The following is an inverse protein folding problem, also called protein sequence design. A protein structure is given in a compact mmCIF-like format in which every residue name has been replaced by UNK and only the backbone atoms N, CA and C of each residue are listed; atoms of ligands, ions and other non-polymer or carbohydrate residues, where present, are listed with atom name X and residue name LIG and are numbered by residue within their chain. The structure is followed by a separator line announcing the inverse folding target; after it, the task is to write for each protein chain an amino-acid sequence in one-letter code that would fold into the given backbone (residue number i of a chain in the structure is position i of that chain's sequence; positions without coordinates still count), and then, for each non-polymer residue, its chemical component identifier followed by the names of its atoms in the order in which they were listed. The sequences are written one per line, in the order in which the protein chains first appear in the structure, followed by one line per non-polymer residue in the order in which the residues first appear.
data_IF_769230921814
#
_entry.id   IF_769230921814
#
_cell.length_a   1.000
_cell.length_b   1.000
_cell.length_c   1.000
_cell.angle_alpha   90.00
_cell.angle_beta   90.00
_cell.angle_gamma   90.00
#
_symmetry.space_group_name_H-M   'P 1'
#
loop_
_entity.id
_entity.type
_entity.pdbx_description
1 polymer ?
#
# COMPACT_ATOMS: atom_id res chain seq x y z
N UNK A 1 6.65 11.63 30.27
CA UNK A 1 7.79 12.62 30.33
C UNK A 1 8.59 13.50 28.49
N UNK A 2 8.88 12.16 27.78
CA UNK A 2 9.85 13.04 26.76
C UNK A 2 8.20 12.98 25.73
N UNK A 3 7.28 12.38 25.50
CA UNK A 3 6.13 13.19 25.00
C UNK A 3 5.33 14.36 25.14
N UNK A 4 5.41 14.54 26.47
CA UNK A 4 4.99 15.60 26.88
C UNK A 4 5.60 16.60 26.79
N UNK A 5 6.89 16.67 26.57
CA UNK A 5 8.29 17.73 26.54
C UNK A 5 8.15 18.14 24.73
N UNK A 6 8.28 16.92 24.03
CA UNK A 6 7.94 16.93 21.90
C UNK A 6 6.52 17.83 22.46
N UNK A 7 5.33 17.44 22.82
CA UNK A 7 4.30 18.18 22.24
C UNK A 7 4.31 19.78 22.96
N UNK A 8 4.54 20.09 24.22
CA UNK A 8 4.77 21.12 24.64
C UNK A 8 6.27 22.29 23.32
N UNK A 9 7.34 21.83 22.62
CA UNK A 9 8.29 22.57 22.15
C UNK A 9 7.36 22.14 20.82
N UNK A 10 7.12 21.12 20.00
CA UNK A 10 6.06 21.40 18.68
C UNK A 10 4.92 22.53 19.06
N UNK A 11 4.29 22.61 20.12
CA UNK A 11 2.74 23.53 20.28
C UNK A 11 3.96 25.14 20.78
N UNK A 12 4.85 24.96 21.32
CA UNK A 12 5.70 26.64 20.84
C UNK A 12 6.03 27.02 19.12
N UNK A 13 6.26 26.18 18.75
CA UNK A 13 6.79 26.27 17.35
C UNK A 13 5.47 26.42 16.59
N UNK A 14 3.89 25.86 16.75
CA UNK A 14 3.19 26.17 15.95
C UNK A 14 2.33 27.23 16.52
N UNK A 15 2.56 27.71 17.31
CA UNK A 15 1.96 29.09 17.97
C UNK A 15 2.83 30.32 17.06
N UNK A 16 3.81 30.24 17.34
CA UNK A 16 4.82 31.05 16.10
C UNK A 16 4.73 31.27 15.04
N UNK A 17 3.55 30.75 14.40
CA UNK A 17 3.20 30.86 12.98
C UNK A 17 1.62 30.88 12.66
N UNK A 18 0.58 31.48 13.48
CA UNK A 18 -0.77 31.58 13.79
C UNK A 18 -1.58 31.43 12.36
N UNK A 19 -1.23 32.56 11.57
CA UNK A 19 -1.56 31.78 9.69
C UNK A 19 -1.47 31.11 9.13
N UNK A 20 -0.72 29.94 9.85
CA UNK A 20 -0.21 28.74 8.56
C UNK A 20 -0.84 27.41 9.92
N UNK A 21 -1.68 26.53 9.29
CA UNK A 21 -2.07 25.26 9.47
C UNK A 21 -0.80 24.32 9.66
N UNK A 22 0.20 24.73 10.16
CA UNK A 22 1.66 23.95 10.47
C UNK A 22 1.23 22.51 11.31
N UNK A 23 1.12 21.33 10.55
CA UNK A 23 1.26 20.04 11.58
C UNK A 23 2.70 19.46 11.28
N UNK A 24 3.29 19.41 12.82
CA UNK A 24 4.73 18.99 13.05
C UNK A 24 4.27 17.77 13.37
N UNK A 25 5.81 16.57 13.62
CA UNK A 25 5.60 15.64 13.76
C UNK A 25 7.02 15.24 14.21
N UNK A 26 7.32 14.56 15.65
CA UNK A 26 8.14 14.22 15.90
C UNK A 26 8.55 13.15 16.06
N UNK A 27 9.21 12.60 16.38
CA UNK A 27 10.22 10.97 16.88
C UNK A 27 11.08 11.38 17.57
N UNK A 28 11.32 10.07 18.38
CA UNK A 28 12.06 10.21 19.75
C UNK A 28 12.71 9.08 19.79
N UNK A 29 14.40 8.97 20.05
CA UNK A 29 14.49 7.39 20.47
C UNK A 29 15.37 8.15 21.95
N UNK A 30 15.44 6.54 22.41
CA UNK A 30 17.07 6.91 23.30
C UNK A 30 18.31 6.63 22.98
N UNK A 31 19.26 7.27 23.19
CA UNK A 31 20.30 7.04 22.85
C UNK A 31 21.01 6.04 23.75
N UNK A 32 20.91 4.68 22.96
CA UNK A 32 22.11 3.43 24.10
C UNK A 32 23.70 3.55 23.52
N UNK A 33 24.17 3.52 24.82
CA UNK A 33 25.62 3.21 24.94
C UNK A 33 26.31 4.74 24.15
N UNK A 34 25.82 5.43 23.95
CA UNK A 34 26.46 6.86 22.85
C UNK A 34 26.27 6.51 21.56
N UNK A 35 25.88 5.48 21.13
CA UNK A 35 25.46 5.35 19.42
C UNK A 35 24.23 6.53 19.05
N UNK A 36 24.74 7.88 18.45
CA UNK A 36 23.75 8.40 18.58
C UNK A 36 23.31 8.28 16.97
N UNK A 37 23.59 7.77 15.78
CA UNK A 37 23.51 7.06 14.68
C UNK A 37 22.51 6.64 14.93
N UNK A 38 22.84 5.21 15.33
CA UNK A 38 21.27 4.46 15.57
C UNK A 38 20.26 5.14 15.97
N UNK A 39 20.60 5.94 17.09
CA UNK A 39 19.61 6.85 17.80
C UNK A 39 18.70 7.37 17.12
N UNK A 40 19.23 8.11 15.95
CA UNK A 40 18.59 8.86 14.53
C UNK A 40 17.81 8.42 14.09
N UNK A 41 18.10 6.83 13.69
CA UNK A 41 17.60 6.10 12.34
C UNK A 41 16.12 5.23 13.47
N UNK A 42 16.58 5.42 14.69
CA UNK A 42 15.40 5.17 15.24
C UNK A 42 13.88 6.10 15.69
N UNK A 43 14.72 7.36 15.83
CA UNK A 43 14.06 8.42 15.90
C UNK A 43 13.10 8.68 14.56
N UNK A 44 13.66 8.31 13.26
CA UNK A 44 13.29 8.53 11.86
C UNK A 44 11.94 7.27 11.70
N UNK A 45 12.11 6.35 12.56
CA UNK A 45 11.17 5.41 12.09
C UNK A 45 10.28 6.16 12.88
N UNK A 46 10.48 6.34 14.32
CA UNK A 46 8.88 6.78 15.36
C UNK A 46 8.45 7.91 14.72
N UNK A 47 9.43 9.29 13.99
CA UNK A 47 8.57 10.33 13.18
C UNK A 47 7.93 10.04 12.05
N UNK A 48 8.00 8.59 11.26
CA UNK A 48 7.51 8.40 10.26
C UNK A 48 5.60 8.09 10.72
N UNK A 49 6.20 7.29 11.71
CA UNK A 49 5.16 6.83 12.62
C UNK A 49 3.80 7.79 13.18
N UNK A 50 4.60 8.81 13.23
CA UNK A 50 3.79 9.94 14.04
C UNK A 50 3.44 10.94 13.35
N UNK A 51 3.76 10.79 11.56
CA UNK A 51 3.78 11.05 10.37
C UNK A 51 2.51 10.75 9.79
N UNK A 52 2.00 9.55 10.02
CA UNK A 52 1.21 8.23 9.55
C UNK A 52 -0.41 8.46 10.15
N UNK A 53 0.20 8.14 11.83
CA UNK A 53 -0.69 8.49 12.45
C UNK A 53 -1.35 9.58 13.19
N UNK A 54 -1.70 10.63 12.20
CA UNK A 54 -2.36 11.86 12.34
C UNK A 54 -2.89 12.56 13.98
N UNK A 55 -2.92 11.22 14.80
CA UNK A 55 -3.36 11.86 15.97
C UNK A 55 -2.74 12.22 17.34
N UNK A 56 -1.32 11.85 16.91
CA UNK A 56 -0.10 12.26 17.62
C UNK A 56 0.91 13.01 16.92
N UNK A 57 1.15 14.00 17.82
CA UNK A 57 2.31 14.74 16.92
C UNK A 57 3.40 14.25 17.18
N UNK A 58 3.93 13.63 18.76
CA UNK A 58 5.38 12.99 18.69
C UNK A 58 5.08 11.39 19.35
N UNK A 59 6.29 10.73 18.74
CA UNK A 59 6.15 9.86 19.20
C UNK A 59 7.43 8.67 19.57
N UNK A 60 7.42 7.86 20.70
CA UNK A 60 8.85 7.46 21.25
C UNK A 60 8.70 6.42 20.60
N UNK A 61 10.20 6.25 20.22
CA UNK A 61 10.59 4.59 19.40
C UNK A 61 10.63 3.66 20.51
N UNK A 62 10.01 2.28 19.98
CA UNK A 62 9.94 0.82 20.48
C UNK A 62 10.57 -0.04 19.76
N UNK A 63 11.27 -1.03 20.15
CA UNK A 63 11.62 -2.08 19.57
C UNK A 63 11.08 -2.93 18.05
N UNK A 64 9.13 -2.65 18.92
CA UNK A 64 8.44 -3.41 18.02
C UNK A 64 7.83 -2.81 16.52
N UNK A 65 8.63 -1.21 16.80
CA UNK A 65 8.35 -0.39 15.73
C UNK A 65 9.60 -0.89 14.45
N UNK A 66 10.71 -1.73 15.12
CA UNK A 66 11.95 -1.67 14.19
C UNK A 66 11.10 -3.22 13.52
N UNK A 67 10.97 -4.14 14.28
CA UNK A 67 10.58 -5.18 13.44
C UNK A 67 9.43 -5.28 12.87
N UNK A 68 8.52 -4.09 12.58
CA UNK A 68 7.37 -3.51 11.96
C UNK A 68 8.04 -3.21 10.75
N UNK A 69 9.12 -2.22 10.88
CA UNK A 69 9.68 -1.92 9.63
C UNK A 69 10.25 -2.70 9.03
N UNK A 70 11.10 -3.84 9.64
CA UNK A 70 11.86 -5.05 8.74
C UNK A 70 10.76 -6.02 8.41
N UNK A 71 9.89 -6.58 8.93
CA UNK A 71 8.78 -7.13 8.39
C UNK A 71 7.96 -6.67 7.01
N UNK A 72 7.78 -5.17 6.72
CA UNK A 72 6.92 -4.42 5.97
C UNK A 72 8.40 -4.32 4.79
N UNK A 73 9.91 -4.31 4.84
CA UNK A 73 10.76 -4.34 4.14
C UNK A 73 10.35 -5.57 3.36
N UNK A 74 10.34 -6.71 4.03
CA UNK A 74 10.60 -8.00 3.35
C UNK A 74 9.31 -8.37 3.00
N UNK A 75 8.16 -7.60 2.80
CA UNK A 75 6.80 -8.03 2.10
C UNK A 75 7.22 -7.01 0.54
N UNK A 76 7.33 -6.04 1.20
CA UNK A 76 7.78 -5.22 -0.30
C UNK A 76 8.57 -5.50 -1.21
N UNK A 77 9.82 -6.68 -0.94
CA UNK A 77 10.44 -7.30 -1.58
C UNK A 77 10.18 -8.39 -2.01
N UNK A 78 9.37 -9.14 -1.25
CA UNK A 78 8.12 -10.23 -2.08
C UNK A 78 7.02 -9.76 -3.27
N UNK A 79 6.93 -8.47 -2.72
CA UNK A 79 5.90 -8.58 -3.51
C UNK A 79 6.31 -7.80 -5.27
N UNK A 80 7.56 -7.11 -5.18
CA UNK A 80 8.76 -7.05 -6.30
C UNK A 80 8.83 -8.17 -7.03
N UNK A 81 9.56 -9.19 -6.26
CA UNK A 81 9.57 -10.43 -6.95
C UNK A 81 8.24 -11.23 -7.39
N UNK A 82 7.22 -11.21 -6.59
CA UNK A 82 5.98 -11.58 -7.09
C UNK A 82 5.55 -10.99 -8.61
N UNK A 83 6.03 -9.54 -9.21
CA UNK A 83 5.95 -8.60 -10.07
C UNK A 83 6.28 -9.32 -10.94
N UNK A 84 8.13 -9.17 -10.81
CA UNK A 84 8.75 -9.58 -12.25
C UNK A 84 8.92 -11.27 -12.41
N UNK A 85 8.00 -12.08 -11.49
CA UNK A 85 8.17 -13.81 -11.73
C UNK A 85 6.59 -13.83 -12.40
N UNK A 86 6.07 -13.02 -12.57
CA UNK A 86 4.21 -13.32 -12.97
C UNK A 86 3.64 -13.94 -11.98
N UNK A 87 4.15 -13.74 -11.04
CA UNK A 87 2.93 -14.52 -9.74
C UNK A 87 1.72 -13.76 -9.28
N UNK A 88 1.20 -12.76 -9.99
CA UNK A 88 -0.17 -12.31 -10.35
C UNK A 88 -0.84 -13.03 -11.12
N UNK A 89 -2.31 -13.61 -10.60
CA UNK A 89 -2.81 -13.94 -11.55
C UNK A 89 -4.40 -13.21 -11.36
N UNK A 90 -5.54 -13.80 -12.29
CA UNK A 90 -6.32 -13.12 -12.23
C UNK A 90 -8.06 -13.97 -12.11
N UNK A 91 -8.57 -13.66 -10.94
CA UNK A 91 -9.62 -14.09 -10.83
C UNK A 91 -11.19 -13.77 -10.90
N UNK A 92 -11.77 -14.41 -11.82
CA UNK A 92 -13.15 -13.76 -12.03
C UNK A 92 -14.38 -14.11 -11.03
N UNK A 93 -14.78 -13.08 -10.72
CA UNK A 93 -15.96 -13.11 -9.68
C UNK A 93 -17.41 -12.75 -10.64
N UNK A 94 -18.29 -13.70 -10.72
CA UNK A 94 -19.34 -13.51 -11.67
C UNK A 94 -19.91 -12.70 -11.06
N UNK A 95 -20.84 -11.83 -11.87
CA UNK A 95 -22.02 -11.03 -11.71
C UNK A 95 -23.39 -11.84 -11.75
N UNK A 96 -24.15 -11.96 -11.52
CA UNK A 96 -25.48 -12.42 -11.80
C UNK A 96 -26.40 -11.13 -11.79
N UNK A 97 -27.21 -11.80 -12.84
CA UNK A 97 -28.76 -11.00 -12.63
C UNK A 97 -29.71 -11.96 -11.59
N UNK A 98 -30.02 -11.04 -10.55
CA UNK A 98 -31.21 -11.54 -9.66
C UNK A 98 -32.47 -11.92 -9.98
N UNK A 99 -33.15 -11.52 -11.09
CA UNK A 99 -33.80 -11.65 -11.73
C UNK A 99 -34.30 -12.79 -12.87
N UNK A 100 -32.96 -12.96 -13.32
CA UNK A 100 -33.11 -14.20 -14.32
C UNK A 100 -31.75 -15.01 -13.82
N UNK A 101 -31.35 -15.02 -12.86
CA UNK A 101 -29.88 -15.75 -12.66
C UNK A 101 -29.13 -16.10 -13.63
N UNK A 102 -29.00 -15.56 -14.52
CA UNK A 102 -28.29 -15.54 -15.39
C UNK A 102 -26.46 -14.48 -14.80
N UNK A 103 -25.63 -15.55 -15.37
CA UNK A 103 -24.19 -14.20 -15.59
C UNK A 103 -24.28 -13.21 -16.21
N UNK A 104 -24.11 -11.84 -16.20
CA UNK A 104 -24.61 -10.67 -17.04
C UNK A 104 -22.69 -10.20 -17.28
N UNK A 105 -21.92 -10.55 -16.26
CA UNK A 105 -20.50 -10.05 -16.79
C UNK A 105 -19.65 -10.48 -15.49
N UNK A 106 -18.01 -10.23 -15.37
CA UNK A 106 -17.47 -10.71 -13.86
C UNK A 106 -16.54 -9.62 -13.68
N UNK A 107 -16.53 -9.60 -12.34
CA UNK A 107 -14.69 -8.90 -11.76
C UNK A 107 -13.25 -9.39 -11.90
N UNK A 108 -12.67 -9.04 -12.34
CA UNK A 108 -11.73 -9.26 -12.44
C UNK A 108 -10.77 -8.87 -11.02
N UNK A 109 -10.11 -9.81 -10.00
CA UNK A 109 -9.61 -9.64 -8.93
C UNK A 109 -8.06 -9.97 -8.86
N UNK A 110 -7.27 -9.05 -8.28
CA UNK A 110 -6.11 -9.89 -8.38
C UNK A 110 -5.97 -10.98 -7.72
N UNK A 111 -5.01 -11.67 -7.77
CA UNK A 111 -4.57 -12.97 -6.39
C UNK A 111 -3.06 -12.97 -6.81
N UNK A 112 -2.11 -12.79 -5.80
CA UNK A 112 -0.85 -13.48 -5.77
C UNK A 112 -0.53 -14.36 -5.06
N UNK A 113 0.75 -15.38 -6.18
CA UNK A 113 0.75 -16.72 -5.36
C UNK A 113 2.00 -16.59 -4.80
N UNK A 114 2.15 -17.12 -3.74
CA UNK A 114 3.15 -17.05 -3.00
C UNK A 114 4.13 -18.35 -3.47
N UNK A 115 5.49 -17.98 -3.22
CA UNK A 115 6.68 -19.24 -3.62
C UNK A 115 6.37 -20.79 -3.60
N UNK A 116 5.17 -21.10 -3.10
CA UNK A 116 4.77 -22.33 -2.19
C UNK A 116 3.29 -22.65 -3.45
N UNK A 117 2.88 -21.52 -4.44
CA UNK A 117 1.93 -21.43 -5.21
C UNK A 117 0.31 -21.51 -4.03
N UNK A 118 0.47 -20.84 -3.09
CA UNK A 118 -0.87 -20.78 -2.40
C UNK A 118 -1.16 -19.40 -2.56
N UNK A 119 -2.31 -19.31 -2.44
CA UNK A 119 -3.23 -17.84 -2.69
C UNK A 119 -3.01 -16.76 -2.05
N UNK A 120 -2.44 -15.47 -2.07
CA UNK A 120 -2.23 -14.45 -1.19
C UNK A 120 -3.63 -13.06 -1.77
N UNK A 121 -4.34 -13.20 -0.53
CA UNK A 121 -5.10 -12.00 -0.93
C UNK A 121 -4.98 -10.55 -1.18
N UNK A 122 -5.39 -9.89 -1.58
CA UNK A 122 -5.58 -8.48 -2.05
C UNK A 122 -5.18 -7.28 -0.81
N UNK A 123 -5.82 -7.84 0.43
CA UNK A 123 -5.39 -7.25 1.30
C UNK A 123 -4.05 -6.81 2.18
N UNK A 124 -3.25 -7.83 1.97
CA UNK A 124 -2.01 -8.03 2.47
C UNK A 124 -0.92 -7.31 1.45
N UNK A 125 -1.12 -7.33 0.52
CA UNK A 125 -0.51 -6.29 -0.76
C UNK A 125 -0.99 -4.99 -1.35
N UNK A 126 -2.43 -4.67 -1.46
CA UNK A 126 -2.79 -3.17 -1.95
C UNK A 126 -2.01 -2.11 -1.43
N UNK A 127 -2.22 -2.45 -0.04
CA UNK A 127 -1.85 -1.25 1.05
C UNK A 127 0.05 -0.59 0.13
N UNK A 128 -0.21 -1.49 0.76
CA UNK A 128 2.07 -1.77 -0.16
C UNK A 128 1.88 -0.97 -0.92
N UNK A 129 1.53 -1.28 -2.41
CA UNK A 129 1.40 -1.32 -3.35
C UNK A 129 1.16 0.11 -3.76
N UNK A 130 0.25 0.69 -3.39
CA UNK A 130 -0.50 2.26 -3.52
C UNK A 130 0.51 3.03 -2.83
N UNK A 131 1.57 2.89 -1.46
CA UNK A 131 2.06 3.85 -0.55
C UNK A 131 3.33 3.59 -1.53
N UNK A 132 3.89 2.88 -2.02
CA UNK A 132 5.38 2.50 -3.29
C UNK A 132 5.12 2.94 -4.68
N UNK A 133 3.69 3.78 -5.13
CA UNK A 133 3.34 3.25 -6.47
C UNK A 133 3.60 2.06 -7.12
N UNK A 134 3.86 0.64 -6.89
CA UNK A 134 3.90 0.06 -7.71
C UNK A 134 2.49 -0.65 -8.52
N UNK A 135 1.24 -0.25 -7.21
CA UNK A 135 0.04 -0.56 -7.84
C UNK A 135 -0.18 -0.51 -9.06
N UNK A 136 0.22 0.52 -9.83
CA UNK A 136 0.06 1.07 -11.12
C UNK A 136 0.67 -0.07 -12.20
N UNK A 137 1.37 -1.08 -11.74
CA UNK A 137 2.48 -1.95 -12.88
C UNK A 137 1.29 -3.00 -12.52
N UNK A 138 0.62 -3.59 -11.05
CA UNK A 138 -0.01 -4.66 -11.43
C UNK A 138 -1.44 -4.23 -11.69
N UNK A 139 -1.93 -2.49 -11.91
CA UNK A 139 -3.57 -2.50 -12.50
C UNK A 139 -3.32 -2.77 -13.92
N UNK A 140 -2.04 -2.56 -14.30
CA UNK A 140 -1.57 -2.74 -16.11
C UNK A 140 -1.34 -4.44 -16.40
N UNK A 141 -0.45 -4.83 -15.69
CA UNK A 141 -0.87 -6.52 -15.63
C UNK A 141 -1.46 -6.95 -15.66
N UNK A 142 -3.17 -6.52 -14.80
CA UNK A 142 -4.48 -7.23 -14.69
C UNK A 142 -5.21 -6.92 -15.81
N UNK A 143 -5.00 -5.53 -16.34
CA UNK A 143 -5.70 -4.77 -17.75
C UNK A 143 -5.14 -6.19 -18.93
N UNK A 144 -3.75 -6.08 -19.16
CA UNK A 144 -3.25 -7.00 -19.89
C UNK A 144 -4.13 -8.58 -19.75
N UNK A 145 -3.49 -9.25 -18.52
CA UNK A 145 -4.31 -10.50 -18.30
C UNK A 145 -5.84 -10.67 -18.79
N UNK A 146 -6.60 -9.61 -18.02
CA UNK A 146 -7.98 -9.88 -18.58
C UNK A 146 -8.25 -9.80 -20.23
N UNK A 147 -6.90 -9.30 -21.10
CA UNK A 147 -7.68 -8.58 -22.80
C UNK A 147 -6.93 -10.22 -23.17
N UNK A 148 -6.34 -10.49 -22.48
CA UNK A 148 -5.31 -11.91 -23.39
C UNK A 148 -6.44 -12.69 -23.20
N UNK A 149 -7.16 -13.16 -21.73
CA UNK A 149 -7.86 -13.90 -22.22
C UNK A 149 -9.01 -13.76 -22.59
N UNK A 150 -10.15 -12.56 -22.89
CA UNK A 150 -11.09 -12.43 -23.46
C UNK A 150 -10.69 -12.92 -24.51
N UNK A 151 -9.50 -12.67 -25.47
CA UNK A 151 -9.16 -12.77 -26.85
C UNK A 151 -8.99 -14.02 -27.32
N UNK A 152 -8.60 -14.86 -26.30
CA UNK A 152 -8.03 -16.47 -26.34
C UNK A 152 -9.68 -16.89 -26.27
N UNK A 153 -10.78 -16.82 -25.80
CA UNK A 153 -11.73 -16.88 -25.41
C UNK A 153 -12.59 -16.83 -26.98
N UNK A 154 -12.76 -15.47 -27.62
CA UNK A 154 -12.95 -15.17 -29.02
C UNK A 154 -12.49 -15.98 -29.70
N UNK A 155 -11.11 -16.20 -29.94
CA UNK A 155 -10.56 -16.92 -30.70
C UNK A 155 -10.87 -18.44 -31.30
N UNK A 156 -10.90 -19.13 -29.32
CA UNK A 156 -11.96 -20.03 -29.40
C UNK A 156 -13.46 -20.28 -29.68
N UNK A 157 -14.19 -19.13 -30.57
CA UNK A 157 -15.64 -19.13 -30.45
C UNK A 157 -16.42 -19.23 -29.16
N UNK A 158 -16.03 -19.26 -27.72
CA UNK A 158 -16.41 -19.09 -26.38
C UNK A 158 -16.86 -17.82 -26.35
N UNK A 159 -18.55 -17.48 -25.74
CA UNK A 159 -18.84 -16.52 -25.24
C UNK A 159 -17.86 -15.72 -24.32
N UNK A 160 -17.78 -14.65 -24.64
CA UNK A 160 -17.11 -13.10 -23.83
C UNK A 160 -18.32 -12.50 -22.93
N UNK A 161 -17.99 -12.35 -21.72
CA UNK A 161 -18.85 -11.39 -20.51
C UNK A 161 -18.22 -10.15 -20.60
N UNK A 162 -18.75 -9.11 -20.17
CA UNK A 162 -17.99 -7.87 -19.47
C UNK A 162 -17.90 -7.97 -18.33
N UNK A 163 -16.06 -7.79 -18.62
CA UNK A 163 -15.41 -7.98 -17.12
C UNK A 163 -14.78 -6.36 -16.84
N UNK A 164 -15.10 -6.23 -15.70
CA UNK A 164 -14.20 -4.94 -14.71
C UNK A 164 -13.22 -5.81 -14.31
N UNK A 165 -12.58 -4.09 -14.40
CA UNK A 165 -11.33 -4.10 -13.24
C UNK A 165 -11.45 -3.37 -12.30
N UNK A 166 -10.68 -3.12 -11.45
CA UNK A 166 -10.59 -2.10 -10.55
C UNK A 166 -9.04 -1.26 -10.70
N UNK A 167 -9.48 0.00 -10.47
CA UNK A 167 -7.80 0.63 -10.51
C UNK A 167 -7.77 1.42 -9.48
N UNK A 168 -6.35 1.85 -9.06
CA UNK A 168 -5.83 2.45 -8.20
C UNK A 168 -6.53 3.72 -8.73
N UNK A 169 -6.82 4.99 -7.62
CA UNK A 169 -6.87 6.04 -8.00
C UNK A 169 -5.48 7.11 -8.09
N UNK A 170 -4.38 6.42 -8.25
CA UNK A 170 -2.88 6.96 -9.10
C UNK A 170 -3.03 7.10 -9.96
N UNK A 171 -3.54 6.25 -10.84
CA UNK A 171 -3.36 6.50 -12.63
C UNK A 171 -4.13 7.65 -12.64
N UNK A 172 -5.11 8.62 -11.66
CA UNK A 172 -5.49 10.19 -12.29
C UNK A 172 -4.66 10.97 -11.95
N UNK A 173 -4.05 11.05 -11.09
CA UNK A 173 -2.85 11.86 -10.18
C UNK A 173 -1.77 11.59 -10.88
N UNK A 174 -1.40 10.99 -11.70
CA UNK A 174 -0.71 11.15 -13.26
C UNK A 174 -0.74 11.63 -14.61
N UNK A 175 -2.01 12.01 -14.51
CA UNK A 175 -2.91 12.92 -15.73
C UNK A 175 -2.51 13.85 -15.27
N UNK A 176 -2.95 14.40 -14.38
CA UNK A 176 -3.10 15.82 -13.78
C UNK A 176 -1.49 16.96 -13.63
N UNK A 177 -0.57 15.84 -13.79
CA UNK A 177 1.02 16.37 -13.79
C UNK A 177 1.98 16.22 -15.13
N UNK A 178 1.07 15.65 -16.28
CA UNK A 178 1.47 15.77 -17.22
C UNK A 178 0.75 16.79 -18.47
#
# INVERSE_FOLDING_TARGET
MYAEYADAFLAKHRNRYPACNLRTYCGIAPIHNGNVIAALDNANIAWREAKKNKLTNAVVFDEAMSEMVTIRHEREREINLALNEDRFSIYLQPKINLLTGKIIGAEALARRLDPSGNVVYPDSFISIMEENGTIIQLDMMVLQKVCSYMAKRMEKGLPVVRTSINLSRLHVQIWDTA
#
